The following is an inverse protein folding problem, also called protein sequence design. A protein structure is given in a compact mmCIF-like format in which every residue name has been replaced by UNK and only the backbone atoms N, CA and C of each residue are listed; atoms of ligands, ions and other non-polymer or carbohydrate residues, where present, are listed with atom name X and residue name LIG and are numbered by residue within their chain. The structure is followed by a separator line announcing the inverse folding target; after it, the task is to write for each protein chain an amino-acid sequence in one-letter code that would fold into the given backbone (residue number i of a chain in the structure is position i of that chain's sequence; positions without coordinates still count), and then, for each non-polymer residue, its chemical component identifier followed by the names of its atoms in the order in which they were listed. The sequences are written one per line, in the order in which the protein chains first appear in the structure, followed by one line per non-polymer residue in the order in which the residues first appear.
data_IF_241392144596
#
_entry.id   IF_241392144596
#
_cell.length_a   1.000
_cell.length_b   1.000
_cell.length_c   1.000
_cell.angle_alpha   90.00
_cell.angle_beta   90.00
_cell.angle_gamma   90.00
#
_symmetry.space_group_name_H-M   'P 1'
#
loop_
_entity.id
_entity.type
_entity.pdbx_description
1 polymer ?
#
# COMPACT_ATOMS: atom_id res chain seq x y z
N UNK A 1 8.82 -31.20 68.09
CA UNK A 1 9.60 -31.46 67.25
C UNK A 1 8.80 -32.01 66.14
N UNK A 2 7.49 -31.65 65.43
CA UNK A 2 7.23 -31.81 64.46
C UNK A 2 6.53 -30.29 64.41
N UNK A 3 6.17 -29.02 65.23
CA UNK A 3 6.10 -27.85 64.30
C UNK A 3 7.37 -27.36 64.02
N UNK A 4 8.91 -27.31 64.57
CA UNK A 4 9.79 -26.96 63.93
C UNK A 4 10.30 -27.32 62.81
N UNK A 5 10.09 -28.95 62.56
CA UNK A 5 9.66 -29.58 60.79
C UNK A 5 9.03 -28.47 59.63
N UNK A 6 7.96 -28.23 60.77
CA UNK A 6 6.83 -27.59 59.71
C UNK A 6 6.71 -26.08 59.23
N UNK A 7 8.22 -25.41 59.91
CA UNK A 7 8.77 -24.09 60.11
C UNK A 7 9.60 -23.74 59.19
N UNK A 8 10.51 -24.94 59.38
CA UNK A 8 11.64 -25.36 58.11
C UNK A 8 11.13 -25.91 56.95
N UNK A 9 9.97 -26.16 56.61
CA UNK A 9 9.47 -26.58 55.38
C UNK A 9 8.84 -24.97 54.67
N UNK A 10 8.08 -24.40 55.37
CA UNK A 10 7.05 -23.35 55.16
C UNK A 10 8.65 -21.85 54.95
N UNK A 11 9.81 -22.17 55.63
CA UNK A 11 10.49 -21.49 55.13
C UNK A 11 11.46 -21.57 53.63
N UNK A 12 11.69 -22.87 53.67
CA UNK A 12 11.73 -22.90 52.03
C UNK A 12 11.12 -22.69 51.29
N UNK A 13 9.84 -22.73 51.05
CA UNK A 13 8.54 -22.86 50.38
C UNK A 13 8.47 -21.00 50.42
N UNK A 14 8.44 -20.16 50.82
CA UNK A 14 8.53 -19.05 50.95
C UNK A 14 10.18 -18.23 50.23
N UNK A 15 10.90 -18.67 50.48
CA UNK A 15 12.13 -18.80 49.63
C UNK A 15 12.08 -19.03 48.07
N UNK A 16 11.54 -20.28 47.93
CA UNK A 16 11.20 -20.53 46.60
C UNK A 16 10.14 -19.45 46.01
N UNK A 17 8.89 -19.38 46.08
CA UNK A 17 8.51 -18.18 46.56
C UNK A 17 8.54 -16.60 45.85
N UNK A 18 9.25 -16.22 46.49
CA UNK A 18 9.92 -15.28 46.81
C UNK A 18 11.19 -15.01 45.44
N UNK A 19 12.06 -16.21 44.92
CA UNK A 19 12.70 -16.27 44.06
C UNK A 19 11.94 -16.51 43.12
N UNK A 20 10.59 -17.00 42.89
CA UNK A 20 9.59 -17.18 41.67
C UNK A 20 9.20 -16.19 41.44
N UNK A 21 9.06 -15.20 42.71
CA UNK A 21 8.15 -14.15 42.39
C UNK A 21 9.21 -12.63 41.45
N UNK A 22 10.34 -12.91 42.00
CA UNK A 22 11.09 -11.71 41.05
C UNK A 22 11.65 -13.02 39.62
N UNK A 23 11.71 -13.90 39.46
CA UNK A 23 11.81 -14.29 38.22
C UNK A 23 10.05 -13.63 37.36
N UNK A 24 9.41 -14.02 37.75
CA UNK A 24 7.94 -13.59 37.10
C UNK A 24 8.00 -11.64 36.76
N UNK A 25 8.37 -10.87 37.80
CA UNK A 25 8.23 -9.80 37.70
C UNK A 25 9.52 -9.23 36.19
N UNK A 26 10.61 -9.82 36.34
CA UNK A 26 11.68 -9.70 35.39
C UNK A 26 11.10 -10.19 34.20
N UNK A 27 10.67 -11.19 33.87
CA UNK A 27 9.65 -11.62 32.89
C UNK A 27 9.09 -10.31 32.18
N UNK A 28 8.10 -10.22 33.17
CA UNK A 28 6.80 -9.24 32.73
C UNK A 28 7.74 -7.49 32.38
N UNK A 29 8.65 -7.31 33.07
CA UNK A 29 9.30 -5.93 32.94
C UNK A 29 10.08 -6.32 31.13
N UNK A 30 10.62 -7.43 31.32
CA UNK A 30 11.05 -7.84 29.85
C UNK A 30 10.04 -7.96 28.74
N UNK A 31 8.85 -8.65 28.63
CA UNK A 31 7.98 -8.27 27.91
C UNK A 31 7.28 -7.03 27.74
N UNK A 32 6.97 -6.34 28.57
CA UNK A 32 6.34 -5.07 28.66
C UNK A 32 7.56 -4.09 27.80
N UNK A 33 8.42 -3.90 27.74
CA UNK A 33 9.95 -3.54 26.85
C UNK A 33 9.54 -4.04 25.41
N UNK A 34 9.80 -5.54 24.93
CA UNK A 34 9.61 -5.61 24.23
C UNK A 34 8.21 -5.86 23.40
N UNK A 35 7.29 -5.33 24.16
CA UNK A 35 6.03 -4.72 23.55
C UNK A 35 6.02 -3.87 22.97
N UNK A 36 6.83 -2.76 23.93
CA UNK A 36 6.42 -1.28 23.16
C UNK A 36 7.57 -1.38 21.80
N UNK A 37 8.49 -2.01 21.86
CA UNK A 37 9.32 -1.95 20.76
C UNK A 37 8.90 -2.25 19.59
N UNK A 38 7.95 -3.76 19.82
CA UNK A 38 7.23 -4.12 18.49
C UNK A 38 6.37 -3.21 17.94
N UNK A 39 5.65 -2.64 18.98
CA UNK A 39 4.27 -1.03 18.78
C UNK A 39 4.91 -0.33 18.26
N UNK A 40 6.55 0.30 18.16
CA UNK A 40 7.09 1.16 17.77
C UNK A 40 7.52 0.34 16.35
N UNK A 41 7.99 -0.76 16.07
CA UNK A 41 8.31 -0.88 14.96
C UNK A 41 6.92 -1.18 14.02
N UNK A 42 6.25 -1.78 14.02
CA UNK A 42 5.09 -1.83 13.76
C UNK A 42 3.79 -0.48 13.63
N UNK A 43 4.50 0.41 14.25
CA UNK A 43 3.89 2.25 13.52
C UNK A 43 5.07 2.88 12.36
N UNK A 44 6.14 2.32 12.74
CA UNK A 44 7.50 2.63 11.47
C UNK A 44 6.81 1.99 10.39
N UNK A 45 6.48 1.00 10.49
CA UNK A 45 6.26 0.12 8.95
C UNK A 45 4.62 0.34 8.70
N UNK A 46 4.06 0.78 9.03
CA UNK A 46 2.67 1.31 8.52
C UNK A 46 2.79 2.73 7.99
N UNK A 47 3.74 3.77 8.70
CA UNK A 47 4.08 4.97 8.14
C UNK A 47 4.74 5.28 7.12
N UNK A 48 6.21 3.66 7.08
CA UNK A 48 6.86 3.65 5.96
C UNK A 48 5.64 2.97 4.41
N UNK A 49 5.11 2.12 4.91
CA UNK A 49 4.27 1.48 3.75
C UNK A 49 2.87 2.75 3.12
N UNK A 50 2.85 3.66 3.90
CA UNK A 50 1.70 4.83 3.63
C UNK A 50 2.73 5.91 2.65
N UNK A 51 3.68 5.97 3.03
CA UNK A 51 4.89 6.76 2.17
C UNK A 51 5.57 5.87 0.49
N UNK A 52 5.31 4.55 0.70
CA UNK A 52 5.87 3.76 -0.47
C UNK A 52 4.58 3.74 -1.40
N UNK A 53 3.30 3.41 -1.14
CA UNK A 53 1.89 3.36 -1.67
C UNK A 53 2.13 5.22 -2.09
N UNK A 54 2.08 5.96 -1.74
CA UNK A 54 2.01 7.61 -1.75
C UNK A 54 3.06 8.11 -2.94
N UNK A 55 4.28 7.62 -2.84
CA UNK A 55 5.42 7.09 -4.01
C UNK A 55 5.26 6.78 -5.49
N UNK A 56 4.63 5.46 -5.29
CA UNK A 56 4.62 4.71 -6.59
C UNK A 56 3.23 5.57 -7.10
N UNK A 57 2.21 5.93 -6.15
CA UNK A 57 1.23 6.39 -6.80
C UNK A 57 1.18 7.74 -7.62
N UNK A 58 2.47 8.55 -7.43
CA UNK A 58 3.23 9.75 -7.39
C UNK A 58 3.92 9.61 -9.11
N UNK A 59 4.40 8.45 -9.29
CA UNK A 59 5.59 7.90 -10.18
C UNK A 59 4.72 7.39 -11.46
N UNK A 60 3.56 6.76 -10.89
CA UNK A 60 3.29 6.34 -11.80
C UNK A 60 1.62 7.14 -12.68
N UNK A 61 1.43 8.19 -11.54
CA UNK A 61 0.90 9.59 -12.25
C UNK A 61 1.70 10.52 -12.96
N UNK A 62 3.14 10.30 -12.44
CA UNK A 62 4.17 11.39 -13.70
C UNK A 62 4.25 10.76 -14.64
N UNK A 63 4.59 9.43 -14.88
CA UNK A 63 4.89 8.39 -16.01
C UNK A 63 3.77 8.44 -16.97
N UNK A 64 2.60 8.35 -16.33
CA UNK A 64 1.53 8.58 -17.20
C UNK A 64 1.07 10.43 -18.07
N UNK A 65 1.09 11.13 -16.95
CA UNK A 65 1.46 12.39 -17.38
C UNK A 65 2.36 12.74 -18.55
N UNK A 66 3.71 11.93 -18.03
CA UNK A 66 4.81 12.25 -19.54
C UNK A 66 4.33 11.56 -20.72
N UNK A 67 3.57 10.02 -20.79
CA UNK A 67 3.10 9.66 -21.81
C UNK A 67 1.86 10.51 -22.34
N UNK A 68 0.51 11.05 -21.98
CA UNK A 68 -0.17 11.82 -22.03
C UNK A 68 0.57 12.97 -23.26
N UNK A 69 1.88 13.68 -22.65
CA UNK A 69 2.20 14.69 -23.25
C UNK A 69 3.07 14.11 -24.71
N UNK A 70 3.61 13.08 -24.57
CA UNK A 70 3.99 12.28 -25.92
C UNK A 70 2.86 12.37 -27.04
N UNK A 71 1.73 12.15 -26.08
CA UNK A 71 1.00 11.74 -27.34
C UNK A 71 -0.04 12.84 -27.98
N UNK A 72 -0.17 13.95 -26.99
CA UNK A 72 -0.64 15.27 -27.32
C UNK A 72 0.45 15.84 -28.73
N UNK A 73 1.71 15.50 -28.52
CA UNK A 73 2.35 15.77 -29.24
C UNK A 73 2.67 15.14 -30.95
N UNK A 74 1.91 14.27 -30.92
CA UNK A 74 1.91 13.34 -31.55
C UNK A 74 0.75 14.07 -32.55
N UNK A 75 0.34 13.51 -34.06
CA UNK A 75 -0.66 13.62 -34.78
C UNK A 75 -2.03 12.41 -34.62
N UNK A 76 -3.37 13.10 -34.89
CA UNK A 76 -4.19 12.48 -33.76
C UNK A 76 -4.66 11.29 -34.21
N UNK A 77 -4.20 11.16 -35.54
CA UNK A 77 -4.59 9.55 -36.57
C UNK A 77 -3.33 8.68 -36.18
N UNK A 78 -1.97 9.23 -36.12
CA UNK A 78 -0.76 8.48 -35.57
C UNK A 78 -1.31 8.22 -33.90
N UNK A 79 -1.78 8.86 -33.41
CA UNK A 79 -1.94 8.84 -32.11
C UNK A 79 -2.70 7.57 -31.58
N UNK A 80 -3.86 7.79 -32.37
CA UNK A 80 -5.05 6.95 -32.46
C UNK A 80 -4.71 5.40 -32.45
N UNK A 81 -3.95 5.51 -33.83
CA UNK A 81 -3.10 3.72 -34.28
C UNK A 81 -2.65 3.57 -33.00
N UNK A 82 -1.77 4.56 -32.81
CA UNK A 82 -0.97 3.48 -31.58
C UNK A 82 -1.32 3.49 -30.46
N UNK A 83 -2.54 4.02 -30.24
CA UNK A 83 -3.39 3.84 -28.82
C UNK A 83 -4.18 2.35 -29.15
N UNK A 84 -4.75 2.44 -30.16
CA UNK A 84 -4.55 0.40 -30.65
C UNK A 84 -4.61 -0.23 -30.74
N UNK A 85 -2.98 -0.26 -31.00
CA UNK A 85 -2.06 -1.65 -30.99
C UNK A 85 -1.22 -1.49 -29.22
N UNK A 86 -1.86 -0.77 -28.14
CA UNK A 86 -1.16 -1.07 -26.63
C UNK A 86 -2.52 -2.24 -26.18
N UNK A 87 -1.62 -3.26 -25.77
CA UNK A 87 -1.74 -4.44 -25.18
C UNK A 87 -3.11 -4.51 -24.61
N UNK A 88 -2.68 -3.70 -23.25
CA UNK A 88 -3.15 -3.76 -21.99
C UNK A 88 -3.77 -2.15 -22.69
N UNK A 89 -5.12 -2.26 -22.62
CA UNK A 89 -6.46 -1.32 -22.74
C UNK A 89 -6.56 -0.09 -21.41
N UNK A 90 -5.88 -0.48 -20.22
CA UNK A 90 -5.93 0.58 -19.02
C UNK A 90 -4.56 1.42 -19.26
N UNK A 91 -3.40 1.01 -20.25
CA UNK A 91 -2.28 1.94 -20.25
C UNK A 91 -3.08 2.99 -21.36
N UNK A 92 -3.79 2.63 -22.34
CA UNK A 92 -4.16 3.23 -23.09
C UNK A 92 -5.22 4.12 -22.28
N UNK A 93 -5.87 3.90 -21.95
CA UNK A 93 -7.33 4.67 -20.55
C UNK A 93 -5.99 5.64 -20.04
N UNK A 94 -5.53 4.92 -19.31
CA UNK A 94 -5.15 6.07 -18.49
C UNK A 94 -3.65 7.21 -19.18
N UNK A 95 -3.57 6.61 -20.43
CA UNK A 95 -2.54 8.18 -21.38
C UNK A 95 -3.44 9.06 -21.37
N UNK A 96 -4.63 8.36 -22.55
CA UNK A 96 -6.03 9.17 -22.80
C UNK A 96 -6.36 10.36 -21.88
N UNK A 97 -6.76 9.62 -20.08
CA UNK A 97 -6.93 10.45 -19.33
C UNK A 97 -6.34 11.13 -18.89
N UNK A 98 -5.15 11.14 -18.90
CA UNK A 98 -4.09 12.33 -18.60
C UNK A 98 -4.04 13.69 -19.55
N UNK A 99 -4.01 13.00 -20.80
CA UNK A 99 -4.45 13.86 -22.10
C UNK A 99 -4.77 15.51 -21.89
N UNK A 100 -5.10 16.36 -22.52
CA UNK A 100 -5.86 17.36 -22.94
C UNK A 100 -6.87 16.77 -23.34
N UNK A 101 -8.62 16.83 -23.00
CA UNK A 101 -9.45 16.68 -23.34
C UNK A 101 -9.93 16.75 -24.95
N UNK A 102 -9.74 17.57 -25.69
CA UNK A 102 -9.63 17.53 -26.75
C UNK A 102 -8.55 16.93 -28.37
N UNK A 103 -7.78 16.85 -27.79
CA UNK A 103 -6.60 16.20 -28.48
C UNK A 103 -6.86 14.52 -27.97
N UNK A 104 -7.11 13.96 -26.99
CA UNK A 104 -7.83 12.76 -26.37
C UNK A 104 -9.41 12.43 -27.50
N UNK A 105 -9.82 13.10 -27.46
CA UNK A 105 -11.17 13.29 -28.21
C UNK A 105 -10.94 12.98 -29.92
N UNK A 106 -9.69 13.33 -30.35
CA UNK A 106 -9.30 13.77 -31.73
C UNK A 106 -8.69 12.65 -31.72
N UNK A 107 -7.70 11.97 -30.94
CA UNK A 107 -7.11 10.73 -31.27
C UNK A 107 -7.96 9.42 -31.16
N UNK A 108 -9.03 9.67 -30.72
CA UNK A 108 -10.39 8.55 -30.24
C UNK A 108 -10.66 8.56 -31.56
N UNK A 109 -11.23 9.35 -32.89
CA UNK A 109 -11.65 9.06 -33.62
C UNK A 109 -11.23 7.99 -34.43
N UNK A 110 -9.18 8.29 -34.32
CA UNK A 110 -8.46 7.34 -34.87
C UNK A 110 -8.44 5.72 -34.41
N UNK A 111 -8.83 5.72 -32.99
CA UNK A 111 -8.40 4.11 -32.46
C UNK A 111 -9.75 3.24 -33.06
N UNK A 112 -8.73 2.06 -33.36
CA UNK A 112 -9.63 0.68 -33.82
C UNK A 112 -11.01 0.41 -32.69
N UNK A 113 -12.37 0.40 -33.44
CA UNK A 113 -13.44 -0.38 -32.38
C UNK A 113 -13.14 -0.75 -31.44
N UNK A 114 -12.54 -2.12 -31.65
CA UNK A 114 -12.23 -3.08 -30.81
C UNK A 114 -11.51 -2.83 -29.55
N UNK A 115 -10.39 -2.01 -29.77
CA UNK A 115 -10.00 -1.27 -28.75
C UNK A 115 -10.48 -0.13 -27.72
N UNK A 116 -11.08 0.82 -28.70
CA UNK A 116 -11.72 2.11 -28.49
C UNK A 116 -13.23 1.40 -26.98
N UNK A 117 -13.63 0.27 -27.44
CA UNK A 117 -15.09 -0.32 -26.83
C UNK A 117 -14.27 -0.39 -24.91
N UNK A 118 -13.01 -1.23 -24.77
CA UNK A 118 -12.60 -1.64 -23.73
C UNK A 118 -12.08 -0.58 -23.49
N UNK A 119 -11.09 0.47 -23.76
CA UNK A 119 -10.72 1.95 -23.88
C UNK A 119 -11.87 2.39 -22.79
N UNK A 120 -13.01 2.67 -23.18
CA UNK A 120 -13.98 3.56 -23.12
C UNK A 120 -14.51 3.19 -21.61
N UNK A 121 -14.87 1.71 -21.48
CA UNK A 121 -15.47 0.90 -20.25
C UNK A 121 -14.49 1.27 -19.33
N UNK A 122 -13.31 1.37 -19.47
CA UNK A 122 -11.97 1.47 -18.55
C UNK A 122 -12.36 2.94 -17.82
N UNK A 123 -12.31 4.10 -19.20
CA UNK A 123 -12.26 5.46 -18.80
C UNK A 123 -13.43 5.94 -18.05
N UNK A 124 -14.85 5.11 -18.00
CA UNK A 124 -15.90 5.42 -17.53
C UNK A 124 -16.22 5.09 -16.03
N UNK A 125 -15.15 3.78 -15.62
CA UNK A 125 -14.75 3.08 -14.21
C UNK A 125 -13.76 4.34 -13.45
N UNK A 126 -13.12 4.57 -14.21
CA UNK A 126 -11.60 6.44 -13.74
C UNK A 126 -12.25 6.98 -13.06
N UNK A 127 -13.22 7.62 -14.00
CA UNK A 127 -14.54 9.01 -13.37
C UNK A 127 -15.23 8.54 -12.37
N UNK A 128 -15.73 7.65 -12.15
CA UNK A 128 -16.59 6.65 -10.96
C UNK A 128 -15.60 7.16 -9.56
N UNK A 129 -14.51 6.80 -9.53
CA UNK A 129 -13.55 7.11 -8.46
C UNK A 129 -13.34 8.45 -7.76
N UNK A 130 -13.12 9.47 -8.90
CA UNK A 130 -13.04 10.76 -8.28
C UNK A 130 -14.16 11.36 -7.88
N UNK A 131 -15.47 11.20 -7.82
CA UNK A 131 -16.56 11.67 -7.42
C UNK A 131 -17.11 10.95 -5.87
N UNK A 132 -16.17 10.58 -5.02
CA UNK A 132 -16.37 10.54 -3.77
C UNK A 132 -15.12 10.74 -3.16
#
# INVERSE_FOLDING_TARGET
MLFANECKEISKELKKLQELKTVVEAKIAKNKKLLQEIKAQKKALQDLNATIEKQIAQIESQRFKKLAKDFEGMDPEYAGEKLSKIEDPKIAAYILYNMNSRKAGEALNYVAPESLSKIVKILTQLKKHEKK
#
